data_IF_314551156623
#
_entry.id   IF_314551156623
#
_cell.length_a   1.000
_cell.length_b   1.000
_cell.length_c   1.000
_cell.angle_alpha   90.00
_cell.angle_beta   90.00
_cell.angle_gamma   90.00
#
_symmetry.space_group_name_H-M   'P 1'
#
loop_
_entity.id
_entity.type
_entity.pdbx_description
1 polymer ?
#
# COMPACT_ATOMS: atom_id res chain seq x y z
N UNK A 1 -6.42 -27.43 -51.68
CA UNK A 1 -5.28 -27.39 -50.77
C UNK A 1 -5.06 -25.81 -50.59
N UNK A 2 -4.82 -25.57 -49.44
CA UNK A 2 -5.02 -25.83 -47.71
C UNK A 2 -4.81 -25.00 -46.81
N UNK A 3 -6.36 -24.29 -46.34
CA UNK A 3 -6.54 -24.37 -44.96
C UNK A 3 -4.89 -24.27 -43.77
N UNK A 4 -5.13 -22.76 -43.54
CA UNK A 4 -4.71 -22.95 -41.96
C UNK A 4 -5.01 -21.87 -41.58
N UNK A 5 -5.96 -22.26 -40.79
CA UNK A 5 -6.44 -21.74 -39.50
C UNK A 5 -5.45 -21.80 -38.43
N UNK A 6 -5.10 -20.89 -37.69
CA UNK A 6 -4.57 -20.89 -36.34
C UNK A 6 -5.07 -20.00 -35.59
N UNK A 7 -6.08 -20.83 -34.95
CA UNK A 7 -7.07 -19.70 -33.96
C UNK A 7 -6.15 -19.55 -32.47
N UNK A 8 -6.71 -19.14 -31.29
CA UNK A 8 -6.65 -19.42 -29.98
C UNK A 8 -5.56 -18.45 -29.25
N UNK A 9 -5.45 -17.17 -29.05
CA UNK A 9 -4.99 -16.45 -28.26
C UNK A 9 -5.60 -15.15 -27.06
N UNK A 10 -6.88 -15.20 -27.44
CA UNK A 10 -7.46 -14.42 -27.06
C UNK A 10 -7.50 -14.61 -25.65
N UNK A 11 -6.68 -13.75 -24.94
CA UNK A 11 -6.65 -13.54 -23.32
C UNK A 11 -7.28 -12.04 -22.70
N UNK A 12 -8.57 -12.26 -22.67
CA UNK A 12 -9.20 -11.32 -22.00
C UNK A 12 -9.32 -11.81 -20.16
N UNK A 13 -9.53 -11.31 -19.63
CA UNK A 13 -8.73 -10.43 -18.28
C UNK A 13 -8.38 -11.15 -17.04
N UNK A 14 -7.31 -10.69 -16.35
CA UNK A 14 -7.27 -11.55 -15.15
C UNK A 14 -8.52 -10.65 -14.31
N UNK A 15 -9.43 -11.89 -13.79
CA UNK A 15 -10.35 -11.66 -12.89
C UNK A 15 -9.68 -11.36 -11.64
N UNK A 16 -9.55 -10.24 -11.13
CA UNK A 16 -9.31 -10.00 -10.00
C UNK A 16 -10.17 -9.13 -9.19
N UNK A 17 -11.32 -8.85 -9.61
CA UNK A 17 -11.98 -7.82 -9.22
C UNK A 17 -12.95 -8.94 -8.44
N UNK A 18 -12.42 -10.11 -6.84
CA UNK A 18 -13.56 -9.79 -6.24
C UNK A 18 -14.29 -9.36 -5.43
N UNK A 19 -15.52 -9.32 -5.28
CA UNK A 19 -16.56 -8.62 -4.64
C UNK A 19 -16.00 -7.53 -3.88
N UNK A 20 -15.31 -6.11 -3.91
CA UNK A 20 -14.76 -5.42 -3.08
C UNK A 20 -15.30 -5.04 -1.82
N UNK A 21 -15.20 -5.97 -0.61
CA UNK A 21 -14.97 -5.80 0.53
C UNK A 21 -15.74 -4.24 0.55
N UNK A 22 -16.64 -4.21 1.53
CA UNK A 22 -17.23 -2.38 1.79
C UNK A 22 -16.30 -2.22 2.44
N UNK A 23 -15.86 -1.09 1.92
CA UNK A 23 -14.84 -0.27 2.01
C UNK A 23 -14.89 0.28 3.44
N UNK A 24 -14.57 0.08 4.40
CA UNK A 24 -14.74 0.31 6.00
C UNK A 24 -14.33 1.88 5.95
N UNK A 25 -14.72 2.85 6.66
CA UNK A 25 -14.21 4.06 7.14
C UNK A 25 -12.86 3.64 7.77
N UNK A 26 -11.57 4.47 7.87
CA UNK A 26 -10.90 3.75 9.48
C UNK A 26 -11.09 4.45 10.14
N UNK A 27 -11.32 3.48 11.69
CA UNK A 27 -11.54 4.57 12.79
C UNK A 27 -9.80 5.11 12.81
N UNK A 28 -10.18 6.19 14.00
CA UNK A 28 -8.83 6.55 14.81
C UNK A 28 -7.64 5.25 15.16
N UNK A 29 -8.67 4.25 16.11
CA UNK A 29 -7.93 3.11 16.30
C UNK A 29 -7.35 2.44 15.24
N UNK A 30 -8.28 2.13 13.85
CA UNK A 30 -7.61 1.49 12.73
C UNK A 30 -6.02 2.01 12.21
N UNK A 31 -6.43 3.57 12.09
CA UNK A 31 -5.36 3.95 11.60
C UNK A 31 -3.88 4.08 12.74
N UNK A 32 -4.41 4.06 14.09
CA UNK A 32 -3.33 3.56 15.02
C UNK A 32 -2.89 2.19 15.10
N UNK A 33 -3.05 1.32 14.99
CA UNK A 33 -2.76 -0.05 14.96
C UNK A 33 -1.82 -0.21 13.38
N UNK A 34 -2.07 0.55 12.22
CA UNK A 34 -1.88 0.65 10.63
C UNK A 34 -0.51 1.27 10.82
N UNK A 35 -0.54 2.29 11.90
CA UNK A 35 1.21 3.39 11.67
C UNK A 35 1.98 2.25 12.64
N UNK A 36 1.49 1.62 13.27
CA UNK A 36 2.32 0.95 14.40
C UNK A 36 2.74 -0.33 13.74
N UNK A 37 2.18 -1.14 13.39
CA UNK A 37 2.52 -1.77 11.77
C UNK A 37 3.35 -1.38 11.03
N UNK A 38 3.01 -0.41 10.43
CA UNK A 38 4.23 0.66 9.61
C UNK A 38 5.39 0.86 10.20
N UNK A 39 5.38 1.40 11.71
CA UNK A 39 6.96 1.92 11.91
C UNK A 39 7.25 0.38 12.61
N UNK A 40 7.06 -0.59 12.43
CA UNK A 40 7.70 -2.05 13.17
C UNK A 40 8.31 -2.71 11.88
N UNK A 41 7.92 -2.03 10.63
CA UNK A 41 8.97 -2.16 9.41
C UNK A 41 10.50 -2.05 9.38
N UNK A 42 11.28 -2.39 9.53
CA UNK A 42 12.96 -2.60 9.45
C UNK A 42 13.13 -1.11 8.28
N UNK A 43 13.69 -0.43 9.45
CA UNK A 43 13.81 0.99 9.05
C UNK A 43 13.35 2.04 8.62
N UNK A 44 11.90 1.60 8.77
CA UNK A 44 11.01 2.84 8.57
C UNK A 44 10.90 4.11 9.37
N UNK A 45 11.76 3.97 10.46
CA UNK A 45 12.28 4.35 11.41
C UNK A 45 13.25 5.68 10.69
N UNK A 46 13.90 5.33 10.24
CA UNK A 46 15.21 6.08 9.59
C UNK A 46 15.00 6.89 8.84
N UNK A 47 14.94 8.42 8.90
CA UNK A 47 14.50 9.29 7.98
C UNK A 47 15.44 9.43 6.40
N UNK A 48 16.28 8.53 6.31
CA UNK A 48 16.39 8.07 5.02
C UNK A 48 15.43 6.94 3.96
N UNK A 49 15.13 5.82 4.56
CA UNK A 49 14.19 5.10 3.98
C UNK A 49 13.10 5.82 4.45
N UNK A 50 12.48 6.42 4.87
CA UNK A 50 11.27 7.17 5.01
C UNK A 50 10.90 8.41 3.67
N UNK A 51 12.10 8.98 3.42
CA UNK A 51 12.03 9.84 2.20
C UNK A 51 11.86 8.57 1.03
N UNK A 52 13.01 7.66 0.92
CA UNK A 52 12.92 6.93 -0.17
C UNK A 52 11.34 6.10 -0.11
N UNK A 53 10.63 5.86 0.67
CA UNK A 53 9.09 5.62 0.68
C UNK A 53 7.99 7.06 0.40
N UNK A 54 8.87 7.99 0.27
CA UNK A 54 7.76 9.10 -0.05
C UNK A 54 7.76 9.25 -1.36
N UNK A 55 9.31 9.09 -1.76
CA UNK A 55 9.64 9.55 -3.36
C UNK A 55 8.85 8.52 -3.73
N UNK A 56 8.51 7.36 -3.64
CA UNK A 56 7.77 6.30 -4.39
C UNK A 56 6.33 6.85 -4.52
N UNK A 57 5.96 7.77 -3.68
CA UNK A 57 4.77 8.03 -3.43
C UNK A 57 4.32 9.36 -3.39
N UNK A 58 4.37 9.58 -4.75
CA UNK A 58 4.60 10.98 -5.40
C UNK A 58 2.92 11.88 -5.20
N UNK A 59 1.71 11.23 -5.35
CA UNK A 59 0.84 12.10 -4.86
C UNK A 59 0.10 11.85 -3.38
N UNK A 60 1.25 11.50 -2.82
CA UNK A 60 0.85 11.30 -1.20
C UNK A 60 2.37 12.21 -0.21
N UNK A 61 3.99 12.23 -0.63
CA UNK A 61 4.54 12.41 -0.47
C UNK A 61 5.15 14.29 -0.38
N UNK A 62 4.38 15.05 -1.65
CA UNK A 62 3.97 16.46 -1.41
C UNK A 62 3.25 16.74 -0.47
N UNK A 63 1.92 16.07 0.12
CA UNK A 63 1.21 16.04 1.32
C UNK A 63 1.67 15.91 2.83
N UNK A 64 2.64 15.25 2.47
CA UNK A 64 3.13 14.71 4.03
C UNK A 64 4.59 15.56 4.23
N UNK A 65 4.63 16.49 5.08
CA UNK A 65 5.80 17.34 5.30
C UNK A 65 6.37 16.92 6.56
N UNK A 66 7.85 16.58 5.99
CA UNK A 66 9.02 15.67 6.90
C UNK A 66 8.98 17.03 8.71
N UNK A 67 8.73 16.32 9.54
CA UNK A 67 8.70 16.31 11.17
C UNK A 67 9.35 16.43 12.07
N UNK A 68 8.96 14.87 11.59
CA UNK A 68 9.92 13.92 12.76
C UNK A 68 9.42 12.17 12.27
N UNK A 69 10.63 11.22 12.33
CA UNK A 69 9.82 10.38 11.32
C UNK A 69 9.87 9.33 12.84
N UNK A 70 7.98 9.67 12.91
CA UNK A 70 7.50 9.26 14.14
C UNK A 70 6.06 9.26 13.64
N UNK A 71 5.05 8.32 14.88
CA UNK A 71 3.64 8.29 14.87
C UNK A 71 2.95 9.41 14.10
N UNK A 72 3.30 10.18 14.56
CA UNK A 72 2.03 11.77 13.73
C UNK A 72 2.60 11.60 12.55
N UNK A 73 3.37 11.24 11.86
CA UNK A 73 3.86 11.42 10.22
C UNK A 73 3.24 9.94 9.86
N UNK A 74 3.11 8.68 10.30
CA UNK A 74 2.97 7.50 9.91
C UNK A 74 1.18 7.88 9.74
N UNK A 75 0.59 8.68 10.87
CA UNK A 75 -1.13 8.28 10.88
C UNK A 75 -1.50 9.69 9.86
N UNK A 76 -0.64 10.71 9.35
CA UNK A 76 -0.95 11.55 8.28
C UNK A 76 -0.60 11.08 6.96
N UNK A 77 0.72 10.26 6.71
CA UNK A 77 0.48 9.29 5.45
C UNK A 77 -0.45 8.57 5.16
N UNK A 78 -0.99 8.15 6.56
CA UNK A 78 -1.96 7.18 6.13
C UNK A 78 -3.33 7.55 5.93
N UNK A 79 -3.37 8.65 6.25
CA UNK A 79 -4.70 9.58 6.19
C UNK A 79 -4.90 9.87 4.65
N UNK A 80 -3.39 10.60 4.42
CA UNK A 80 -3.17 10.57 2.77
C UNK A 80 -3.62 9.85 1.93
N UNK A 81 -3.28 8.82 2.52
CA UNK A 81 -3.49 7.43 1.49
C UNK A 81 -4.79 7.50 1.65
N UNK A 82 -5.99 7.08 2.55
CA UNK A 82 -7.02 6.86 2.49
C UNK A 82 -7.73 7.93 2.04
N UNK A 83 -7.54 9.29 1.97
CA UNK A 83 -8.07 10.30 1.27
C UNK A 83 -8.01 10.64 -0.26
N UNK A 84 -6.70 9.93 -0.84
CA UNK A 84 -6.21 9.75 -2.28
C UNK A 84 -6.12 8.62 -2.92
N UNK A 85 -7.24 7.37 -2.16
CA UNK A 85 -7.13 6.14 -2.52
C UNK A 85 -5.80 5.29 -2.78
N UNK A 86 -4.37 5.81 -1.70
CA UNK A 86 -3.39 5.32 -2.56
C UNK A 86 -3.10 4.55 -1.77
N UNK A 87 -4.10 3.65 -0.72
CA UNK A 87 -3.51 2.45 0.08
C UNK A 87 -2.95 1.60 -0.37
N UNK A 88 -3.24 0.75 -1.87
CA UNK A 88 -2.80 -0.15 -2.30
C UNK A 88 -1.01 0.12 -2.60
N UNK A 89 -0.79 1.36 -3.68
CA UNK A 89 0.28 1.69 -3.92
C UNK A 89 1.24 1.79 -2.71
N UNK A 90 0.64 2.34 -1.02
CA UNK A 90 1.67 2.70 0.00
C UNK A 90 2.00 1.13 -0.06
N UNK A 91 0.91 0.00 0.46
CA UNK A 91 1.46 -1.50 0.15
C UNK A 91 2.44 -2.29 -0.68
N UNK A 92 2.38 -2.37 -1.63
CA UNK A 92 3.70 -2.39 -3.19
C UNK A 92 4.69 -1.41 -2.67
N UNK A 93 4.64 -0.27 -2.33
CA UNK A 93 6.40 0.22 -2.21
C UNK A 93 6.73 -0.47 -1.02
N UNK A 94 5.97 -0.37 -0.19
CA UNK A 94 6.57 -0.75 1.87
C UNK A 94 6.72 -2.19 1.16
N UNK A 95 5.90 -3.27 0.20
CA UNK A 95 6.75 -4.85 -0.45
C UNK A 95 8.30 -4.58 -1.18
N UNK A 96 8.17 -3.74 -1.59
CA UNK A 96 9.18 -3.79 -2.57
C UNK A 96 10.33 -2.98 -1.47
N UNK A 97 10.36 -1.96 -0.62
CA UNK A 97 11.52 -1.58 0.35
C UNK A 97 11.54 -2.59 1.49
N UNK A 98 10.72 -3.56 1.48
CA UNK A 98 11.11 -4.37 2.61
C UNK A 98 10.74 -6.18 2.42
N UNK A 99 10.97 -7.00 1.30
CA UNK A 99 10.30 -7.95 1.35
C UNK A 99 10.48 -9.25 1.80
N UNK A 100 11.39 -9.48 2.64
CA UNK A 100 11.72 -10.44 3.21
C UNK A 100 11.35 -10.07 5.60
N UNK A 101 10.85 -8.62 5.39
CA UNK A 101 9.95 -8.05 6.45
C UNK A 101 9.00 -8.86 7.06
N UNK A 102 8.87 -9.12 7.63
CA UNK A 102 7.47 -9.80 8.70
C UNK A 102 6.36 -9.09 8.89
N UNK A 103 7.05 -7.65 9.38
CA UNK A 103 5.92 -6.66 9.53
C UNK A 103 5.31 -5.78 8.55
N UNK A 104 5.90 -5.70 7.35
CA UNK A 104 5.49 -5.41 6.17
C UNK A 104 4.52 -6.29 5.21
N UNK A 105 4.70 -8.00 5.61
CA UNK A 105 3.75 -8.22 4.93
C UNK A 105 2.38 -8.25 6.04
N UNK A 106 2.84 -8.08 7.13
CA UNK A 106 1.89 -7.80 8.40
C UNK A 106 0.70 -6.65 8.15
N UNK A 107 1.54 -5.72 7.47
CA UNK A 107 1.13 -4.39 7.25
C UNK A 107 -0.27 -4.72 6.56
N UNK A 108 0.63 -5.11 4.91
CA UNK A 108 -0.47 -5.92 3.50
C UNK A 108 -1.71 -6.30 4.08
N UNK A 109 -1.58 -7.49 5.21
CA UNK A 109 -2.86 -7.97 5.99
C UNK A 109 -3.89 -7.23 6.34
N UNK A 110 -3.35 -6.28 6.86
CA UNK A 110 -3.92 -5.32 7.79
C UNK A 110 -4.72 -4.40 6.79
N UNK A 111 -4.18 -4.05 5.72
CA UNK A 111 -5.02 -2.98 4.80
C UNK A 111 -5.67 -3.81 4.04
N UNK A 112 -5.87 -5.22 3.73
CA UNK A 112 -6.66 -6.18 3.17
C UNK A 112 -7.98 -6.53 3.68
N UNK A 113 -7.73 -6.90 4.96
CA UNK A 113 -8.65 -6.81 6.14
C UNK A 113 -9.62 -5.50 6.30
N UNK A 114 -8.71 -4.29 6.35
CA UNK A 114 -9.80 -3.06 5.87
C UNK A 114 -10.24 -2.86 4.78
N UNK A 115 -10.39 -3.76 3.59
CA UNK A 115 -10.64 -3.60 2.28
C UNK A 115 -10.27 -2.25 1.75
N UNK A 116 -8.98 -1.91 1.84
CA UNK A 116 -8.46 -0.69 1.25
C UNK A 116 -7.60 -0.68 -0.53
N UNK A 117 -7.98 -1.66 -1.04
CA UNK A 117 -7.17 -2.20 -2.11
C UNK A 117 -7.79 -1.21 -3.18
#
# INVERSE_FOLDING_TARGET
TDASALAAGTRPPAAGAGPGRPRRRLTVRDLGVLAETLLAVSGMTSPARWQQLLDELPTVGTAVSRQSAGRAEALSLLRTCETRRAMGELVEVVAVLAPDDPAAAEFARRVEEFGLE
#
